data_IF_873271031427
#
_entry.id   IF_873271031427
#
_cell.length_a   1.000
_cell.length_b   1.000
_cell.length_c   1.000
_cell.angle_alpha   90.00
_cell.angle_beta   90.00
_cell.angle_gamma   90.00
#
_symmetry.space_group_name_H-M   'P 1'
#
loop_
_entity.id
_entity.type
_entity.pdbx_description
1 polymer ?
#
# COMPACT_ATOMS: atom_id res chain seq x y z
N UNK A 1 -49.01 32.70 25.83
CA UNK A 1 -47.37 33.06 24.60
C UNK A 1 -47.10 32.17 24.96
N UNK A 2 -46.21 31.31 23.55
CA UNK A 2 -45.21 30.47 23.46
C UNK A 2 -44.14 31.17 23.06
N UNK A 3 -42.92 30.84 23.83
CA UNK A 3 -41.90 31.34 23.68
C UNK A 3 -41.30 30.61 22.84
N UNK A 4 -41.17 31.09 21.67
CA UNK A 4 -40.12 30.91 20.15
C UNK A 4 -38.95 31.26 20.98
N UNK A 5 -38.03 29.81 21.12
CA UNK A 5 -36.44 30.14 21.42
C UNK A 5 -35.98 30.01 20.60
N UNK A 6 -35.17 30.99 19.75
CA UNK A 6 -34.16 31.43 19.18
C UNK A 6 -32.98 31.06 19.83
N UNK A 7 -32.83 29.72 19.32
CA UNK A 7 -30.83 29.64 19.62
C UNK A 7 -30.07 29.97 18.15
N UNK A 8 -29.11 30.91 18.85
CA UNK A 8 -28.27 31.73 17.65
C UNK A 8 -27.38 30.62 17.13
N UNK A 9 -26.63 30.55 15.74
CA UNK A 9 -26.02 30.21 15.15
C UNK A 9 -24.94 30.07 16.05
N UNK A 10 -24.65 31.14 17.09
CA UNK A 10 -22.87 31.59 18.03
C UNK A 10 -23.10 30.12 18.62
N UNK A 11 -24.22 29.61 19.51
CA UNK A 11 -24.09 28.91 20.83
C UNK A 11 -23.07 27.47 19.93
N UNK A 12 -23.28 27.14 19.13
CA UNK A 12 -22.12 25.80 18.71
C UNK A 12 -20.56 25.90 18.15
N UNK A 13 -20.62 27.47 18.71
CA UNK A 13 -19.03 27.87 18.73
C UNK A 13 -18.48 28.26 19.87
N UNK A 14 -19.75 28.28 21.31
CA UNK A 14 -19.27 28.06 22.54
C UNK A 14 -18.60 27.19 23.25
N UNK A 15 -16.88 27.70 23.57
CA UNK A 15 -16.10 26.32 24.43
C UNK A 15 -16.85 26.05 25.24
N UNK A 16 -17.89 24.95 25.55
CA UNK A 16 -18.37 24.64 26.56
C UNK A 16 -17.69 23.51 27.57
N UNK A 17 -17.32 22.87 28.20
CA UNK A 17 -16.80 22.15 28.81
C UNK A 17 -17.10 20.43 28.39
N UNK A 18 -16.36 19.88 27.58
CA UNK A 18 -16.33 18.40 27.12
C UNK A 18 -15.11 17.18 27.30
N UNK A 19 -15.55 16.39 26.69
CA UNK A 19 -15.11 15.06 26.84
C UNK A 19 -14.16 14.97 25.75
N UNK A 20 -13.01 14.57 25.94
CA UNK A 20 -11.99 13.73 25.05
C UNK A 20 -11.94 12.85 24.78
N UNK A 21 -12.43 12.04 23.43
CA UNK A 21 -12.49 10.45 23.51
C UNK A 21 -11.68 10.03 22.04
N UNK A 22 -11.03 8.97 21.81
CA UNK A 22 -10.43 8.27 20.62
C UNK A 22 -11.19 7.65 20.28
N UNK A 23 -12.16 6.89 21.14
CA UNK A 23 -12.93 5.97 20.49
C UNK A 23 -14.27 6.19 19.93
N UNK A 24 -14.31 5.79 18.69
CA UNK A 24 -15.23 5.86 18.39
C UNK A 24 -16.73 5.16 18.52
N UNK A 25 -16.97 4.73 19.22
CA UNK A 25 -18.11 4.05 20.11
C UNK A 25 -18.36 4.97 20.99
N UNK A 26 -18.05 5.72 21.87
CA UNK A 26 -17.68 6.45 22.85
C UNK A 26 -18.35 7.92 21.92
N UNK A 27 -17.55 8.49 20.90
CA UNK A 27 -18.07 9.33 19.97
C UNK A 27 -19.39 9.30 20.26
N UNK A 28 -19.57 8.05 19.25
CA UNK A 28 -20.94 8.36 18.45
C UNK A 28 -22.55 8.30 19.86
N UNK A 29 -22.07 7.34 20.64
CA UNK A 29 -23.19 7.47 22.38
C UNK A 29 -23.48 8.83 23.04
N UNK A 30 -22.30 9.87 22.78
CA UNK A 30 -21.99 10.89 23.31
C UNK A 30 -22.99 12.06 21.77
N UNK A 31 -22.92 12.06 20.96
CA UNK A 31 -23.45 12.55 19.57
C UNK A 31 -24.81 12.21 19.90
N UNK A 32 -25.20 10.96 19.50
CA UNK A 32 -26.66 10.39 20.55
C UNK A 32 -27.44 11.44 21.78
N UNK A 33 -26.36 11.46 22.65
CA UNK A 33 -26.59 12.22 23.70
C UNK A 33 -27.21 13.84 23.60
N UNK A 34 -27.21 13.95 22.84
CA UNK A 34 -26.80 15.38 22.24
C UNK A 34 -25.76 16.79 22.02
N UNK A 35 -24.21 16.06 22.52
CA UNK A 35 -23.05 16.56 22.51
C UNK A 35 -23.37 16.97 21.01
N UNK A 36 -21.97 17.92 20.55
CA UNK A 36 -21.78 18.44 19.33
C UNK A 36 -19.98 18.27 18.99
N UNK A 37 -19.82 18.24 18.11
CA UNK A 37 -18.42 17.69 17.74
C UNK A 37 -17.51 19.32 18.16
N UNK A 38 -16.55 19.65 19.04
CA UNK A 38 -16.14 21.29 18.99
C UNK A 38 -14.18 21.27 18.42
N UNK A 39 -13.66 19.70 18.39
CA UNK A 39 -12.44 20.03 18.23
C UNK A 39 -12.42 18.62 17.77
N UNK A 40 -11.28 17.99 16.38
CA UNK A 40 -11.05 16.60 15.90
C UNK A 40 -8.97 16.72 16.38
N UNK A 41 -8.82 15.92 16.90
CA UNK A 41 -7.45 15.63 17.34
C UNK A 41 -7.05 14.24 16.07
N UNK A 42 -6.17 14.46 15.12
CA UNK A 42 -5.23 13.74 14.70
C UNK A 42 -3.93 13.17 15.13
N UNK A 43 -3.98 12.26 15.10
CA UNK A 43 -2.69 11.42 15.42
C UNK A 43 -2.10 10.95 14.32
N UNK A 44 -1.20 11.33 13.58
CA UNK A 44 -0.45 11.22 12.42
C UNK A 44 0.64 10.00 12.76
N UNK A 45 0.62 8.96 12.05
CA UNK A 45 2.23 8.16 11.94
C UNK A 45 3.37 8.35 11.31
N UNK A 46 4.37 8.23 12.03
CA UNK A 46 5.75 8.69 11.10
C UNK A 46 5.49 8.21 9.58
N UNK A 47 6.62 8.78 8.83
CA UNK A 47 6.16 8.65 7.84
C UNK A 47 7.38 7.16 7.44
N UNK A 48 6.76 6.10 6.59
CA UNK A 48 7.39 5.12 6.87
C UNK A 48 8.05 4.93 4.63
N UNK A 49 8.89 4.20 4.76
CA UNK A 49 9.95 3.93 3.68
C UNK A 49 10.27 2.31 3.40
N UNK A 50 9.38 1.53 2.39
CA UNK A 50 9.41 -0.17 2.63
C UNK A 50 11.22 -0.10 1.77
N UNK A 51 12.39 -1.06 2.37
CA UNK A 51 13.42 -1.15 1.64
C UNK A 51 13.24 -2.41 0.70
N UNK A 52 12.95 -3.30 1.55
CA UNK A 52 12.42 -4.42 0.88
C UNK A 52 11.48 -5.85 1.57
N UNK A 53 10.58 -5.68 0.77
CA UNK A 53 9.07 -6.80 0.75
C UNK A 53 9.47 -8.22 0.24
N UNK A 54 9.57 -9.26 0.99
CA UNK A 54 9.63 -10.45 0.02
C UNK A 54 8.53 -11.08 -0.88
N UNK A 55 7.29 -10.77 -0.03
CA UNK A 55 5.94 -11.03 -0.44
C UNK A 55 5.53 -9.91 -1.82
N UNK A 56 6.19 -8.95 -1.74
CA UNK A 56 6.01 -7.79 -3.39
C UNK A 56 7.52 -7.10 -3.74
N UNK A 57 8.19 -7.93 -3.82
CA UNK A 57 9.50 -7.29 -4.14
C UNK A 57 9.45 -6.43 -5.42
N UNK A 58 10.12 -5.36 -5.52
CA UNK A 58 10.18 -4.55 -6.96
C UNK A 58 11.07 -4.65 -7.62
N UNK A 59 11.45 -3.82 -8.61
CA UNK A 59 12.41 -4.13 -9.25
C UNK A 59 13.68 -2.71 -9.04
N UNK A 60 15.09 -3.70 -8.82
CA UNK A 60 15.16 -4.25 -9.66
C UNK A 60 15.70 -5.73 -8.86
N UNK A 61 15.37 -5.81 -7.58
CA UNK A 61 15.61 -7.21 -6.76
C UNK A 61 14.53 -8.19 -8.14
N UNK A 62 12.92 -7.83 -8.06
CA UNK A 62 12.49 -8.72 -8.13
C UNK A 62 13.00 -9.90 -9.34
N UNK A 63 13.65 -8.99 -10.18
CA UNK A 63 14.39 -9.69 -11.30
C UNK A 63 15.42 -10.69 -11.16
N UNK A 64 15.69 -10.72 -9.72
CA UNK A 64 16.58 -11.62 -9.39
C UNK A 64 16.50 -13.03 -9.18
N UNK A 65 17.45 -14.45 -9.26
CA UNK A 65 17.30 -15.35 -8.71
C UNK A 65 17.13 -15.24 -7.16
N UNK A 66 16.08 -16.25 -6.54
CA UNK A 66 16.10 -16.85 -4.86
C UNK A 66 17.47 -16.68 -4.65
N UNK A 67 18.50 -17.24 -4.94
CA UNK A 67 19.79 -16.99 -4.26
C UNK A 67 20.43 -16.02 -4.14
N UNK A 68 20.38 -15.15 -5.10
CA UNK A 68 20.74 -13.23 -5.03
C UNK A 68 19.74 -12.65 -4.48
N UNK A 69 18.21 -12.64 -4.61
CA UNK A 69 17.30 -12.18 -3.37
C UNK A 69 17.63 -12.53 -2.04
N UNK A 70 18.04 -13.75 -1.29
CA UNK A 70 18.20 -13.94 0.08
C UNK A 70 20.11 -13.39 0.65
N UNK A 71 20.93 -13.35 -0.49
CA UNK A 71 22.11 -12.99 -0.44
C UNK A 71 21.69 -11.60 -0.04
N UNK A 72 20.74 -10.24 -1.09
CA UNK A 72 20.69 -9.26 -0.73
C UNK A 72 20.13 -8.93 0.89
N UNK A 73 19.08 -9.50 0.61
CA UNK A 73 18.32 -9.83 2.37
C UNK A 73 19.25 -9.67 3.28
N UNK A 74 20.45 -10.91 3.25
CA UNK A 74 21.22 -10.97 4.56
C UNK A 74 22.15 -9.89 4.53
N UNK A 75 22.46 -9.34 3.20
CA UNK A 75 23.75 -8.30 3.11
C UNK A 75 22.63 -6.98 4.28
N UNK A 76 21.31 -6.77 3.45
CA UNK A 76 20.73 -5.78 4.22
C UNK A 76 20.64 -5.41 5.50
N UNK A 77 20.09 -7.04 5.71
CA UNK A 77 20.16 -6.90 7.67
C UNK A 77 21.42 -6.88 8.21
N UNK A 78 22.48 -7.40 7.43
CA UNK A 78 23.70 -7.09 8.09
C UNK A 78 24.33 -5.94 7.78
N UNK A 79 23.89 -5.14 7.08
CA UNK A 79 24.35 -3.47 7.01
C UNK A 79 23.61 -2.25 8.06
N UNK A 80 22.21 -3.24 8.38
CA UNK A 80 21.48 -2.61 8.93
C UNK A 80 21.71 -2.87 10.67
N UNK A 81 22.50 -3.89 10.66
CA UNK A 81 22.74 -4.22 11.86
C UNK A 81 24.29 -3.51 12.50
N UNK A 82 25.30 -3.68 11.44
CA UNK A 82 26.41 -3.41 11.89
C UNK A 82 26.70 -1.57 11.94
N UNK A 83 25.53 -0.79 11.13
CA UNK A 83 25.68 0.58 11.13
C UNK A 83 24.50 1.08 12.73
N UNK A 84 24.29 0.19 13.30
CA UNK A 84 23.54 0.37 14.23
C UNK A 84 22.62 1.97 14.67
N UNK A 85 21.94 1.75 14.02
CA UNK A 85 20.56 2.83 12.85
C UNK A 85 21.12 4.13 14.21
N UNK A 86 21.42 4.61 13.34
CA UNK A 86 22.03 6.68 14.02
C UNK A 86 20.99 7.40 13.77
N UNK A 87 20.65 8.34 14.65
CA UNK A 87 19.38 8.82 15.29
C UNK A 87 19.20 9.41 13.66
N UNK A 88 20.07 9.85 13.11
CA UNK A 88 20.52 10.49 11.60
C UNK A 88 19.41 9.59 10.32
N UNK A 89 19.44 8.33 10.63
CA UNK A 89 18.80 7.45 9.18
C UNK A 89 17.77 6.56 9.27
N UNK A 90 16.78 7.51 10.68
CA UNK A 90 15.17 6.52 10.37
C UNK A 90 15.49 5.51 11.31
N UNK A 91 14.44 5.07 12.38
CA UNK A 91 14.14 4.16 13.16
C UNK A 91 14.03 3.10 12.20
N UNK A 92 14.54 1.59 12.37
CA UNK A 92 14.20 0.54 11.72
C UNK A 92 12.71 -0.23 12.42
N UNK A 93 12.13 -0.52 11.39
CA UNK A 93 10.83 -1.71 11.89
C UNK A 93 11.20 -2.74 11.93
N UNK A 94 11.49 -3.42 12.86
CA UNK A 94 11.76 -4.77 12.85
C UNK A 94 10.85 -5.08 13.23
N UNK A 95 9.52 -5.53 12.49
CA UNK A 95 8.64 -6.86 13.10
C UNK A 95 7.69 -6.43 14.09
N UNK A 96 6.38 -6.23 13.71
CA UNK A 96 5.41 -6.45 14.39
C UNK A 96 4.58 -7.45 14.06
N UNK A 97 5.54 -8.80 13.63
CA UNK A 97 4.64 -10.03 12.54
C UNK A 97 4.66 -9.63 11.17
N UNK A 98 5.85 -9.15 10.81
CA UNK A 98 5.54 -9.15 9.32
C UNK A 98 7.24 -9.60 8.66
N UNK A 99 7.53 -10.44 9.33
CA UNK A 99 8.13 -12.12 8.21
C UNK A 99 7.12 -11.81 6.84
N UNK A 100 7.50 -11.38 5.57
CA UNK A 100 9.03 -10.96 5.11
C UNK A 100 9.39 -9.38 4.88
N UNK A 101 9.53 -8.32 5.57
CA UNK A 101 9.34 -6.98 4.92
C UNK A 101 10.62 -6.22 6.50
N UNK A 102 11.56 -5.46 5.28
CA UNK A 102 12.35 -4.43 6.20
C UNK A 102 11.99 -3.08 5.50
N UNK A 103 11.63 -2.34 6.95
CA UNK A 103 11.29 -0.46 5.92
C UNK A 103 11.97 0.16 7.35
N UNK A 104 12.30 1.73 6.66
CA UNK A 104 12.62 2.43 8.14
C UNK A 104 11.48 3.53 8.03
N UNK A 105 11.28 4.06 9.24
CA UNK A 105 10.56 4.95 9.72
C UNK A 105 11.52 6.65 10.00
N UNK A 106 10.15 7.56 9.74
CA UNK A 106 10.92 8.78 10.15
C UNK A 106 9.94 10.29 9.77
N UNK A 107 10.41 11.00 10.22
CA UNK A 107 9.13 12.24 9.94
C UNK A 107 9.56 13.04 8.54
N UNK A 108 10.32 12.84 7.96
CA UNK A 108 10.50 13.01 6.87
C UNK A 108 10.76 12.12 5.26
N UNK A 109 9.59 12.01 4.86
CA UNK A 109 9.53 10.74 3.42
C UNK A 109 11.12 11.08 2.34
N UNK A 110 11.36 12.25 2.46
CA UNK A 110 12.33 12.79 1.44
C UNK A 110 13.54 12.66 1.85
N UNK A 111 13.98 12.17 2.98
CA UNK A 111 14.99 11.46 3.57
C UNK A 111 15.06 10.31 3.56
N UNK A 112 13.92 9.69 4.01
CA UNK A 112 13.48 8.38 4.30
C UNK A 112 14.23 7.70 2.49
N UNK A 113 13.66 8.54 1.68
CA UNK A 113 14.08 7.68 0.27
C UNK A 113 15.30 8.03 -0.16
N UNK A 114 15.76 9.01 0.17
CA UNK A 114 17.40 9.10 -0.10
C UNK A 114 18.07 8.25 0.62
N UNK A 115 18.00 7.53 1.89
CA UNK A 115 19.11 6.69 2.59
C UNK A 115 18.85 5.52 2.03
N UNK A 116 16.96 5.41 1.46
CA UNK A 116 16.86 3.88 0.55
C UNK A 116 17.86 3.77 -0.76
N UNK A 117 17.65 5.18 -1.05
CA UNK A 117 18.66 4.98 -2.58
C UNK A 117 20.11 4.73 -1.89
N UNK A 118 20.51 5.38 -0.78
CA UNK A 118 21.87 5.00 -0.26
C UNK A 118 22.39 3.51 -0.08
N UNK A 119 21.31 3.41 0.78
CA UNK A 119 21.57 1.71 1.44
C UNK A 119 21.49 0.73 0.46
N UNK A 120 20.39 0.80 -0.84
CA UNK A 120 20.04 -0.33 -1.71
C UNK A 120 21.56 -0.26 -2.79
N UNK A 121 21.82 1.12 -3.19
CA UNK A 121 22.87 1.66 -3.85
C UNK A 121 24.20 0.74 -3.61
N UNK A 122 24.42 0.85 -2.36
CA UNK A 122 25.62 0.39 -1.72
C UNK A 122 25.78 -1.22 -1.55
N UNK A 123 24.17 -1.76 -1.28
CA UNK A 123 24.29 -3.18 -1.42
C UNK A 123 24.07 -4.16 -3.01
N UNK A 124 23.43 -2.87 -3.52
CA UNK A 124 23.21 -3.86 -5.00
C UNK A 124 24.75 -3.32 -5.81
N UNK A 125 25.43 -2.43 -5.51
CA UNK A 125 26.17 -2.41 -6.37
C UNK A 125 27.80 -3.07 -6.35
N UNK A 126 27.67 -3.87 -5.10
CA UNK A 126 28.27 -5.23 -5.15
C UNK A 126 28.20 -6.65 -5.78
N UNK A 127 27.16 -6.59 -6.51
CA UNK A 127 27.38 -7.43 -7.79
C UNK A 127 25.93 -7.97 -7.77
N UNK A 128 24.80 -7.58 -8.61
CA UNK A 128 23.84 -8.41 -9.43
C UNK A 128 24.36 -8.57 -10.43
N UNK A 129 24.60 -10.17 -10.76
CA UNK A 129 25.03 -10.81 -11.55
C UNK A 129 24.42 -11.12 -12.64
N UNK A 130 23.15 -11.58 -12.45
CA UNK A 130 22.35 -12.32 -13.40
C UNK A 130 20.77 -11.80 -13.01
N UNK A 131 20.65 -10.64 -14.06
CA UNK A 131 19.52 -10.57 -14.29
C UNK A 131 18.49 -11.64 -15.43
N UNK A 132 17.20 -12.17 -14.37
CA UNK A 132 16.33 -12.55 -15.59
C UNK A 132 15.31 -11.91 -15.98
N UNK A 133 15.15 -12.66 -17.16
CA UNK A 133 13.95 -12.00 -18.00
C UNK A 133 13.25 -11.95 -17.60
N UNK A 134 11.85 -11.08 -17.29
CA UNK A 134 10.40 -10.26 -16.69
C UNK A 134 10.05 -11.91 -16.44
N UNK A 135 9.49 -12.64 -17.53
CA UNK A 135 8.61 -13.94 -17.48
C UNK A 135 9.21 -14.93 -16.72
N UNK A 136 10.45 -14.58 -16.31
CA UNK A 136 11.16 -15.93 -15.18
C UNK A 136 11.76 -15.74 -13.71
N UNK A 137 11.68 -14.23 -13.56
CA UNK A 137 11.42 -14.06 -12.55
C UNK A 137 11.48 -14.11 -11.23
N UNK A 138 11.74 -13.95 -10.28
CA UNK A 138 11.01 -14.67 -8.91
C UNK A 138 10.18 -14.13 -8.57
N UNK A 139 10.27 -12.48 -8.61
CA UNK A 139 8.90 -11.32 -7.97
C UNK A 139 8.32 -10.93 -9.04
N UNK A 140 6.82 -10.66 -8.63
CA UNK A 140 5.72 -9.86 -9.55
C UNK A 140 6.43 -8.66 -9.69
N UNK A 141 7.29 -7.79 -10.71
CA UNK A 141 6.92 -6.38 -10.82
C UNK A 141 5.55 -5.35 -11.51
N UNK A 142 5.45 -5.04 -10.66
CA UNK A 142 4.07 -3.75 -11.32
C UNK A 142 4.56 -2.96 -12.28
N UNK A 143 4.82 -3.25 -13.14
CA UNK A 143 5.92 -2.70 -14.29
C UNK A 143 4.58 -2.47 -15.54
N UNK A 144 3.88 -2.60 -15.65
CA UNK A 144 2.69 -2.65 -16.85
C UNK A 144 1.74 -1.56 -16.41
N UNK A 145 1.62 -0.69 -17.40
CA UNK A 145 0.73 0.43 -17.07
C UNK A 145 -0.87 -0.21 -17.10
N UNK A 146 -1.69 -0.17 -16.12
CA UNK A 146 -3.01 -0.42 -16.78
C UNK A 146 -3.54 0.24 -18.46
N UNK A 147 -3.51 1.41 -18.63
CA UNK A 147 -3.88 1.85 -19.88
C UNK A 147 -3.03 0.80 -21.16
N UNK A 148 -2.47 0.45 -21.00
CA UNK A 148 -2.00 -0.68 -21.92
C UNK A 148 -2.43 -2.02 -22.02
N UNK A 149 -3.46 -2.29 -21.19
CA UNK A 149 -3.93 -3.72 -20.79
C UNK A 149 -4.77 -3.70 -22.04
N UNK A 150 -5.46 -5.25 -22.04
CA UNK A 150 -6.89 -5.08 -22.86
C UNK A 150 -7.89 -4.44 -22.60
N UNK A 151 -8.60 -3.70 -23.34
CA UNK A 151 -9.73 -3.25 -23.46
C UNK A 151 -10.66 -3.92 -22.32
N UNK A 152 -11.03 -5.03 -22.47
CA UNK A 152 -11.41 -5.89 -21.50
C UNK A 152 -11.57 -5.67 -19.75
N UNK A 153 -10.02 -5.99 -19.79
CA UNK A 153 -9.30 -5.66 -18.65
C UNK A 153 -9.63 -4.03 -17.69
N UNK A 154 -9.78 -3.47 -18.73
CA UNK A 154 -9.46 -1.58 -18.30
C UNK A 154 -11.30 -1.60 -18.16
N UNK A 155 -12.35 -2.10 -18.73
CA UNK A 155 -13.97 -2.27 -18.35
C UNK A 155 -14.13 -2.97 -17.30
N UNK A 156 -13.31 -3.81 -16.61
CA UNK A 156 -13.41 -4.45 -15.66
C UNK A 156 -13.15 -3.85 -14.38
N UNK A 157 -11.74 -2.97 -14.58
CA UNK A 157 -11.26 -2.00 -13.50
C UNK A 157 -12.68 -0.95 -13.29
N UNK A 158 -13.01 -0.07 -14.03
CA UNK A 158 -14.05 0.84 -14.57
C UNK A 158 -15.13 0.59 -13.69
N UNK A 159 -15.82 -0.88 -14.44
CA UNK A 159 -16.59 -0.98 -13.41
C UNK A 159 -16.85 -1.14 -11.73
N UNK A 160 -15.44 -1.87 -11.24
CA UNK A 160 -15.14 -1.68 -9.77
C UNK A 160 -14.97 -1.04 -9.54
N UNK A 161 -14.47 0.16 -10.16
CA UNK A 161 -14.23 1.91 -9.71
C UNK A 161 -15.37 2.39 -9.80
N UNK A 162 -16.17 1.99 -10.24
CA UNK A 162 -17.87 2.60 -9.78
C UNK A 162 -18.33 2.41 -9.25
N UNK A 163 -18.52 1.04 -8.70
CA UNK A 163 -19.19 0.12 -7.82
C UNK A 163 -18.71 1.20 -6.11
N UNK A 164 -17.17 1.25 -6.02
CA UNK A 164 -16.82 1.76 -4.96
C UNK A 164 -17.48 2.55 -4.82
N UNK A 165 -17.60 3.90 -5.75
CA UNK A 165 -18.00 5.03 -5.87
C UNK A 165 -19.04 5.66 -5.16
N UNK A 166 -19.98 4.73 -5.03
CA UNK A 166 -21.71 4.74 -4.75
C UNK A 166 -20.94 5.15 -3.32
N UNK A 167 -19.84 4.61 -2.71
CA UNK A 167 -19.98 4.26 -1.33
C UNK A 167 -18.81 5.04 -0.46
N UNK A 168 -17.84 5.51 -1.17
CA UNK A 168 -16.48 6.78 -0.71
C UNK A 168 -16.88 7.90 -1.36
N UNK A 169 -16.18 8.76 -1.05
CA UNK A 169 -15.82 10.41 -0.69
C UNK A 169 -14.91 10.18 -2.20
N UNK A 170 -15.66 11.15 -2.85
CA UNK A 170 -14.99 11.50 -4.42
C UNK A 170 -13.65 11.70 -4.28
N UNK A 171 -13.09 12.05 -3.44
CA UNK A 171 -11.64 12.75 -2.71
C UNK A 171 -11.05 11.76 -2.65
N UNK A 172 -11.34 10.57 -1.97
CA UNK A 172 -11.05 9.29 -1.42
C UNK A 172 -10.74 8.34 -2.85
N UNK A 173 -11.27 8.51 -3.96
CA UNK A 173 -11.44 7.84 -5.07
C UNK A 173 -9.76 8.11 -6.08
N UNK A 174 -9.81 9.25 -5.75
CA UNK A 174 -8.60 9.90 -6.75
C UNK A 174 -7.54 9.71 -5.98
N UNK A 175 -7.28 9.80 -4.31
CA UNK A 175 -6.06 9.48 -3.42
C UNK A 175 -5.94 8.23 -3.04
N UNK A 176 -6.78 7.28 -3.19
CA UNK A 176 -6.74 5.94 -2.66
C UNK A 176 -5.90 5.06 -3.52
N UNK A 177 -4.64 4.55 -3.10
CA UNK A 177 -3.89 3.94 -4.10
C UNK A 177 -4.62 2.47 -4.76
N UNK A 178 -5.36 1.97 -4.38
CA UNK A 178 -6.40 0.86 -4.46
C UNK A 178 -7.48 0.88 -5.43
N UNK A 179 -7.81 2.58 -6.23
CA UNK A 179 -9.12 2.95 -6.68
C UNK A 179 -8.48 3.58 -7.77
N UNK A 180 -6.85 4.39 -7.46
CA UNK A 180 -6.21 5.26 -8.37
C UNK A 180 -5.09 3.94 -8.59
N UNK A 181 -5.21 3.10 -9.55
CA UNK A 181 -4.26 2.45 -10.07
C UNK A 181 -3.44 2.83 -11.60
N UNK A 182 -2.33 3.18 -11.38
CA UNK A 182 -1.76 3.28 -12.56
C UNK A 182 -0.86 2.07 -13.52
N UNK A 183 -0.73 1.31 -12.86
CA UNK A 183 0.30 -0.06 -12.84
C UNK A 183 -0.33 -1.72 -12.14
N UNK A 184 -0.20 -2.73 -13.70
CA UNK A 184 -0.69 -4.02 -12.76
C UNK A 184 0.87 -4.84 -13.30
N UNK A 185 0.82 -5.53 -12.76
CA UNK A 185 1.62 -6.94 -12.71
C UNK A 185 2.29 -7.31 -14.26
N UNK A 186 3.27 -7.36 -14.71
CA UNK A 186 3.73 -7.62 -15.63
C UNK A 186 3.38 -9.11 -16.37
N UNK A 187 3.58 -9.64 -17.23
CA UNK A 187 4.01 -11.41 -17.74
C UNK A 187 4.64 -11.77 -16.73
N UNK A 188 3.82 -13.23 -16.58
CA UNK A 188 5.19 -13.91 -15.77
C UNK A 188 4.26 -15.34 -16.04
N UNK A 189 5.33 -16.44 -15.67
CA UNK A 189 5.13 -17.92 -16.33
C UNK A 189 3.75 -18.75 -14.69
N UNK A 190 4.38 -17.78 -13.75
CA UNK A 190 3.25 -17.95 -12.78
C UNK A 190 1.68 -18.01 -13.40
N UNK A 191 1.04 -17.22 -14.24
CA UNK A 191 0.02 -16.95 -14.86
C UNK A 191 -1.00 -18.34 -15.07
N UNK A 192 0.48 -19.48 -16.01
CA UNK A 192 0.35 -20.67 -15.94
C UNK A 192 -0.21 -21.30 -15.38
N UNK A 193 0.67 -21.16 -14.12
CA UNK A 193 0.70 -21.99 -13.10
C UNK A 193 -0.86 -21.52 -12.25
N UNK A 194 -1.34 -20.40 -12.22
CA UNK A 194 -2.30 -20.21 -11.75
C UNK A 194 -3.43 -20.60 -12.29
N UNK A 195 -3.82 -20.50 -13.77
CA UNK A 195 -4.45 -20.90 -14.41
C UNK A 195 -5.12 -22.21 -14.54
N UNK A 196 -4.22 -23.16 -14.79
CA UNK A 196 -4.30 -24.40 -14.49
C UNK A 196 -4.45 -24.83 -12.96
N UNK A 197 -4.70 -24.03 -12.01
CA UNK A 197 -5.07 -24.28 -10.57
C UNK A 197 -6.59 -23.90 -10.62
N UNK A 198 -6.64 -22.73 -11.18
CA UNK A 198 -7.89 -21.76 -11.55
C UNK A 198 -9.07 -22.50 -11.36
N UNK A 199 -9.55 -23.97 -11.61
CA UNK A 199 -10.86 -24.35 -10.72
C UNK A 199 -11.01 -23.33 -9.80
N UNK A 200 -10.11 -23.49 -9.04
CA UNK A 200 -10.54 -21.98 -7.47
C UNK A 200 -9.73 -20.49 -7.62
N UNK A 201 -11.28 -19.55 -8.57
CA UNK A 201 -10.83 -18.91 -8.25
C UNK A 201 -10.41 -17.89 -6.66
N UNK A 202 -10.67 -18.06 -5.59
CA UNK A 202 -10.50 -17.73 -4.27
C UNK A 202 -9.28 -17.14 -3.92
N UNK A 203 -7.99 -17.70 -4.46
CA UNK A 203 -6.78 -16.88 -4.39
C UNK A 203 -6.38 -15.13 -5.12
N UNK A 204 -7.25 -14.98 -5.90
CA UNK A 204 -7.06 -13.16 -6.59
C UNK A 204 -7.86 -12.17 -5.70
N UNK A 205 -9.07 -12.85 -5.20
CA UNK A 205 -9.72 -12.14 -4.26
C UNK A 205 -9.08 -11.60 -3.02
N UNK A 206 -8.18 -12.48 -2.20
CA UNK A 206 -6.97 -11.84 -1.61
C UNK A 206 -5.86 -11.21 -1.75
N UNK A 207 -5.39 -11.27 -3.26
CA UNK A 207 -4.12 -10.78 -3.63
C UNK A 207 -4.41 -9.14 -4.34
N UNK A 208 -5.15 -8.65 -3.81
CA UNK A 208 -5.96 -7.51 -4.27
C UNK A 208 -5.84 -7.32 -5.88
N UNK A 209 -6.55 -5.81 -5.82
CA UNK A 209 -6.74 -5.80 -7.21
C UNK A 209 -5.72 -5.68 -8.90
N UNK A 210 -4.68 -5.16 -8.54
CA UNK A 210 -3.60 -5.13 -9.25
C UNK A 210 -3.21 -6.60 -9.87
N UNK A 211 -3.57 -7.10 -8.81
CA UNK A 211 -3.01 -8.80 -9.38
C UNK A 211 -4.24 -9.67 -10.18
N UNK A 212 -5.54 -9.18 -9.66
CA UNK A 212 -6.81 -9.61 -10.27
C UNK A 212 -6.83 -9.09 -11.85
N UNK A 213 -6.14 -8.29 -11.95
CA UNK A 213 -6.15 -7.30 -13.55
C UNK A 213 -5.15 -7.90 -14.23
N UNK A 214 -3.97 -7.91 -13.57
CA UNK A 214 -2.88 -8.67 -14.71
C UNK A 214 -2.88 -10.46 -14.98
N UNK A 215 -3.72 -10.88 -14.05
CA UNK A 215 -4.29 -12.29 -14.25
C UNK A 215 -5.13 -12.19 -15.51
N UNK A 216 -6.38 -11.60 -15.41
CA UNK A 216 -7.66 -11.31 -16.36
C UNK A 216 -6.95 -10.86 -17.86
N UNK A 217 -5.43 -9.78 -17.76
CA UNK A 217 -5.35 -9.38 -18.85
C UNK A 217 -3.87 -10.36 -19.84
N UNK A 218 -3.71 -11.08 -18.34
CA UNK A 218 -2.86 -12.57 -19.21
C UNK A 218 -3.41 -13.84 -19.63
N UNK A 219 -4.89 -13.99 -19.36
CA UNK A 219 -5.81 -15.59 -19.23
C UNK A 219 -7.20 -15.07 -20.69
N UNK A 220 -6.97 -13.78 -20.96
CA UNK A 220 -8.01 -13.08 -22.02
C UNK A 220 -7.73 -13.21 -23.24
N UNK A 221 -6.18 -13.78 -23.70
CA UNK A 221 -5.61 -13.88 -24.95
C UNK A 221 -5.42 -15.59 -25.09
N UNK A 222 -6.15 -16.26 -24.02
CA UNK A 222 -6.59 -17.65 -24.31
C UNK A 222 -7.91 -18.38 -24.54
N UNK A 223 -8.52 -17.58 -24.13
CA UNK A 223 -10.17 -17.70 -24.56
C UNK A 223 -10.38 -17.26 -26.04
N UNK A 224 -9.80 -16.79 -26.42
CA UNK A 224 -9.85 -16.02 -27.93
C UNK A 224 -8.86 -16.94 -28.98
#
# INVERSE_FOLDING_TARGET
MERIKIISKHHCWRTLKGTKTNNFQEYFNQINNGCQLQETIFHLRDAEEMLMDLSNLSSPISRLSSTEIIHIWNELVDYLNINKITSDMGNLVNGYGLDPELALYGTELCELRKNKENILSTILNKGITNKLELIYSRGLDKSVKLKDAPQKTIDLYDEFRYEYSKSINLFSLETCPTLNIENIYQDHYVWDKVFTIAKNKLFIISGGIPLALSYHAKTLNRIS
#
